data_IF_040781791994
#
_entry.id   IF_040781791994
#
_cell.length_a   1.000
_cell.length_b   1.000
_cell.length_c   1.000
_cell.angle_alpha   90.00
_cell.angle_beta   90.00
_cell.angle_gamma   90.00
#
_symmetry.space_group_name_H-M   'P 1'
#
loop_
_entity.id
_entity.type
_entity.pdbx_description
1 polymer ?
#
# COMPACT_ATOMS: atom_id res chain seq x y z
N UNK A 1 4.26 6.37 15.83
CA UNK A 1 4.18 5.86 14.65
C UNK A 1 3.61 6.81 13.35
N UNK A 2 2.37 7.50 13.68
CA UNK A 2 1.92 8.78 12.76
C UNK A 2 2.96 8.94 11.46
N UNK A 3 3.81 10.14 12.12
CA UNK A 3 4.74 10.42 11.08
C UNK A 3 5.69 9.72 10.26
N UNK A 4 5.70 8.02 10.69
CA UNK A 4 6.13 7.28 9.55
C UNK A 4 5.42 6.66 8.57
N UNK A 5 4.28 6.79 9.48
CA UNK A 5 3.27 5.86 7.93
C UNK A 5 3.26 7.28 7.65
N UNK A 6 2.96 8.13 8.04
CA UNK A 6 2.74 9.52 6.69
C UNK A 6 4.05 9.71 5.78
N UNK A 7 4.88 9.74 5.88
CA UNK A 7 6.19 9.66 5.21
C UNK A 7 6.40 8.41 4.41
N UNK A 8 5.51 7.33 4.96
CA UNK A 8 5.91 6.43 3.78
C UNK A 8 4.86 5.84 3.06
N UNK A 9 4.08 6.63 3.30
CA UNK A 9 2.48 7.28 2.10
C UNK A 9 3.14 8.19 1.32
N UNK A 10 3.33 9.24 1.78
CA UNK A 10 4.50 10.26 0.81
C UNK A 10 5.35 9.68 0.19
N UNK A 11 6.40 8.40 0.28
CA UNK A 11 6.94 7.74 -0.44
C UNK A 11 6.78 7.06 -1.27
N UNK A 12 5.35 6.13 -1.31
CA UNK A 12 5.00 5.86 -2.45
C UNK A 12 3.80 6.48 -3.32
N UNK A 13 3.71 7.86 -3.10
CA UNK A 13 3.41 8.46 -3.99
C UNK A 13 4.54 9.48 -4.60
N UNK A 14 5.86 9.80 -4.08
CA UNK A 14 6.77 10.32 -4.52
C UNK A 14 7.23 9.37 -5.35
N UNK A 15 7.49 7.89 -5.80
CA UNK A 15 7.74 6.47 -6.10
C UNK A 15 6.90 6.37 -7.00
N UNK A 16 5.80 7.00 -7.38
CA UNK A 16 4.82 6.32 -8.30
C UNK A 16 4.56 7.51 -9.58
N UNK A 17 4.65 8.55 -8.69
CA UNK A 17 3.97 9.68 -9.64
C UNK A 17 5.84 10.72 -9.54
N UNK A 18 6.12 11.27 -8.88
CA UNK A 18 7.66 11.71 -8.68
C UNK A 18 9.14 11.31 -9.61
N UNK A 19 10.19 11.35 -8.87
CA UNK A 19 11.10 10.77 -9.40
C UNK A 19 11.33 9.51 -8.73
N UNK A 20 11.70 8.67 -9.16
CA UNK A 20 11.80 7.35 -9.07
C UNK A 20 13.44 6.81 -8.74
N UNK A 21 14.16 7.43 -8.75
CA UNK A 21 15.69 7.28 -8.71
C UNK A 21 16.03 7.47 -7.90
N UNK A 22 16.18 7.82 -6.56
CA UNK A 22 16.85 7.50 -5.46
C UNK A 22 15.74 6.52 -4.88
N UNK A 23 14.85 5.60 -4.91
CA UNK A 23 13.85 4.63 -4.71
C UNK A 23 14.98 3.36 -5.85
N UNK A 24 14.97 3.73 -7.04
CA UNK A 24 15.40 2.76 -7.86
C UNK A 24 16.90 2.81 -7.06
N UNK A 25 17.47 3.56 -7.01
CA UNK A 25 18.60 3.12 -6.47
C UNK A 25 19.39 2.40 -5.14
N UNK A 26 17.94 2.62 -4.13
CA UNK A 26 18.05 1.94 -2.78
C UNK A 26 17.44 0.26 -3.19
N UNK A 27 16.40 0.09 -3.88
CA UNK A 27 15.78 -1.12 -4.41
C UNK A 27 17.19 -2.07 -5.12
N UNK A 28 18.08 -1.67 -5.94
CA UNK A 28 19.32 -1.96 -6.45
C UNK A 28 20.32 -2.24 -5.32
N UNK A 29 20.54 -1.52 -4.16
CA UNK A 29 21.37 -1.57 -3.22
C UNK A 29 21.12 -2.90 -2.35
N UNK A 30 19.82 -2.97 -2.06
CA UNK A 30 19.11 -3.98 -1.34
C UNK A 30 19.33 -5.15 -1.88
N UNK A 31 18.86 -5.23 -3.40
CA UNK A 31 18.82 -6.24 -3.78
C UNK A 31 19.09 -6.24 -5.41
N UNK A 32 20.28 -6.67 -5.57
CA UNK A 32 21.67 -6.52 -6.77
C UNK A 32 20.87 -6.84 -8.22
N UNK A 33 19.75 -8.09 -8.24
CA UNK A 33 18.97 -8.72 -9.01
C UNK A 33 17.73 -7.94 -9.74
N UNK A 34 17.34 -6.92 -9.37
CA UNK A 34 16.92 -5.55 -9.33
C UNK A 34 17.33 -4.82 -10.60
N UNK A 35 16.74 -5.46 -11.44
CA UNK A 35 17.91 -4.73 -12.68
C UNK A 35 17.43 -3.47 -13.20
N UNK A 36 17.62 -2.20 -13.83
CA UNK A 36 16.90 -1.00 -14.07
C UNK A 36 15.65 -1.59 -14.84
N UNK A 37 15.52 -2.31 -15.78
CA UNK A 37 14.34 -2.99 -16.94
C UNK A 37 13.31 -3.36 -15.89
N UNK A 38 13.96 -4.18 -14.62
CA UNK A 38 12.61 -5.10 -13.92
C UNK A 38 12.01 -4.12 -13.31
N UNK A 39 12.86 -3.48 -12.35
CA UNK A 39 12.54 -2.37 -11.70
C UNK A 39 11.25 -0.97 -12.46
N UNK A 40 11.85 -0.51 -13.62
CA UNK A 40 10.76 -0.11 -14.98
C UNK A 40 9.80 -0.83 -14.85
N UNK A 41 9.65 -2.12 -15.54
CA UNK A 41 8.81 -2.89 -16.08
C UNK A 41 7.62 -3.42 -14.14
N UNK A 42 8.18 -3.40 -13.43
CA UNK A 42 7.36 -3.05 -12.37
C UNK A 42 6.91 -1.96 -11.58
N UNK A 43 7.33 -0.88 -11.98
CA UNK A 43 6.54 0.15 -11.42
C UNK A 43 5.75 0.38 -12.10
N UNK A 44 6.00 0.41 -13.74
CA UNK A 44 4.86 0.58 -14.61
C UNK A 44 3.66 -0.55 -14.28
N UNK A 45 3.64 -1.53 -14.13
CA UNK A 45 2.95 -2.80 -14.26
C UNK A 45 1.85 -2.47 -12.68
N UNK A 46 2.83 -1.71 -11.55
CA UNK A 46 1.40 -1.36 -10.65
C UNK A 46 0.81 -0.54 -10.63
N UNK A 47 1.00 1.30 -11.75
CA UNK A 47 0.13 1.71 -12.51
C UNK A 47 -0.89 1.47 -13.28
N UNK A 48 -0.50 0.41 -14.30
CA UNK A 48 -1.23 -0.36 -14.99
C UNK A 48 -2.14 -0.83 -14.34
N UNK A 49 -1.89 -1.55 -13.36
CA UNK A 49 -3.19 -2.35 -12.61
C UNK A 49 -3.49 -1.96 -11.30
N UNK A 50 -3.37 -0.62 -11.43
CA UNK A 50 -3.88 0.14 -9.83
C UNK A 50 -2.99 -1.02 -8.45
N UNK A 51 -1.75 -1.69 -8.81
CA UNK A 51 -1.66 -2.71 -7.52
C UNK A 51 -1.90 -1.72 -5.87
N UNK A 52 -1.26 0.14 -6.04
CA UNK A 52 -0.90 0.27 -4.87
C UNK A 52 -1.91 1.20 -4.39
N UNK A 53 -2.55 2.07 -5.88
CA UNK A 53 -3.16 3.38 -5.98
C UNK A 53 -4.78 2.88 -7.08
N UNK A 54 -5.82 2.13 -6.11
CA UNK A 54 -7.47 2.19 -6.60
C UNK A 54 -8.19 2.32 -5.53
N UNK A 55 -9.16 1.29 -5.82
CA UNK A 55 -10.41 1.42 -4.63
C UNK A 55 -10.37 2.43 -4.00
N UNK A 56 -11.03 2.16 -2.57
CA UNK A 56 -10.52 2.94 -1.22
C UNK A 56 -9.73 3.78 -1.39
N UNK A 57 -8.46 3.35 -1.81
CA UNK A 57 -7.11 4.63 -2.34
C UNK A 57 -7.23 5.73 -2.69
N UNK A 58 -8.00 6.10 -3.98
CA UNK A 58 -8.63 6.88 -4.28
C UNK A 58 -9.37 7.77 -3.71
N UNK A 59 -10.25 7.72 -2.81
CA UNK A 59 -10.93 8.66 -1.86
C UNK A 59 -10.44 8.82 -0.70
N UNK A 60 -9.50 8.19 -0.08
CA UNK A 60 -8.83 8.26 1.56
C UNK A 60 -7.40 7.84 1.66
N UNK A 61 -6.79 7.50 0.64
CA UNK A 61 -5.37 7.49 0.02
C UNK A 61 -4.36 6.62 0.21
N UNK A 62 -3.52 5.96 -0.39
CA UNK A 62 -2.40 4.96 -0.65
C UNK A 62 -2.51 5.00 1.18
N UNK A 63 -2.69 3.63 1.49
CA UNK A 63 -2.42 2.80 2.35
C UNK A 63 -4.17 2.70 3.32
N UNK A 64 -5.30 3.09 2.36
CA UNK A 64 -6.58 3.00 3.07
C UNK A 64 -6.81 1.57 3.38
N UNK A 65 -7.44 1.36 4.20
CA UNK A 65 -8.25 0.67 5.18
C UNK A 65 -9.13 0.93 5.99
N UNK A 66 -10.18 -0.46 5.88
CA UNK A 66 -11.63 -0.31 6.19
C UNK A 66 -12.29 -2.04 6.99
N UNK A 67 -12.42 -1.58 8.47
CA UNK A 67 -12.89 -2.56 9.38
C UNK A 67 -14.03 -3.54 8.46
N UNK A 68 -14.63 -3.07 7.06
CA UNK A 68 -15.80 -3.71 6.48
C UNK A 68 -14.81 -4.62 5.49
N UNK A 69 -13.46 -4.44 5.06
CA UNK A 69 -12.61 -5.62 4.44
C UNK A 69 -11.98 -6.26 5.17
N UNK A 70 -11.28 -5.75 6.46
CA UNK A 70 -10.96 -6.97 7.09
C UNK A 70 -12.05 -7.64 7.85
N UNK A 71 -13.17 -7.85 8.07
CA UNK A 71 -14.05 -8.63 8.28
C UNK A 71 -14.61 -9.34 7.23
N UNK A 72 -14.43 -8.87 6.05
CA UNK A 72 -14.98 -9.71 4.79
C UNK A 72 -14.12 -10.48 4.60
N UNK A 73 -12.67 -10.58 4.73
CA UNK A 73 -11.68 -11.14 4.62
C UNK A 73 -11.66 -12.38 5.92
N UNK A 74 -11.59 -12.17 7.23
CA UNK A 74 -12.02 -12.62 8.29
C UNK A 74 -12.84 -13.89 7.70
N UNK A 75 -14.16 -13.82 7.46
CA UNK A 75 -15.36 -14.66 7.20
C UNK A 75 -15.03 -15.55 6.13
N UNK A 76 -14.56 -14.69 4.97
CA UNK A 76 -14.04 -15.18 3.97
C UNK A 76 -12.92 -17.05 4.45
N UNK A 77 -11.76 -16.66 5.39
CA UNK A 77 -11.10 -17.16 5.48
C UNK A 77 -11.72 -18.43 6.73
N UNK A 78 -12.45 -18.27 7.61
CA UNK A 78 -13.35 -18.76 8.60
C UNK A 78 -14.01 -19.79 7.76
N UNK A 79 -14.76 -19.02 6.50
CA UNK A 79 -15.65 -20.08 5.93
C UNK A 79 -15.27 -21.15 5.00
N UNK A 80 -14.08 -21.35 4.72
CA UNK A 80 -12.75 -22.43 4.51
C UNK A 80 -12.46 -23.09 5.92
N UNK A 81 -12.36 -22.74 6.77
CA UNK A 81 -11.56 -23.31 7.86
C UNK A 81 -10.28 -22.99 8.29
N UNK A 82 -9.89 -22.00 7.44
CA UNK A 82 -8.24 -21.47 7.67
C UNK A 82 -8.39 -20.72 9.05
N UNK A 83 -8.97 -19.98 9.12
CA UNK A 83 -9.18 -19.55 10.87
C UNK A 83 -10.07 -20.17 11.61
N UNK A 84 -10.19 -20.02 12.80
CA UNK A 84 -10.58 -20.59 13.68
C UNK A 84 -12.26 -19.61 13.82
N UNK A 85 -13.25 -20.17 13.95
CA UNK A 85 -14.52 -19.24 13.98
C UNK A 85 -14.43 -18.40 15.54
N UNK A 86 -15.01 -17.46 15.32
CA UNK A 86 -14.96 -16.19 16.40
C UNK A 86 -13.79 -15.92 16.99
N UNK A 87 -12.61 -16.12 16.10
CA UNK A 87 -11.22 -15.32 16.41
C UNK A 87 -11.86 -13.63 16.10
N UNK A 88 -11.17 -13.00 17.02
CA UNK A 88 -11.13 -11.30 17.18
C UNK A 88 -10.01 -10.88 16.04
N UNK A 89 -10.83 -10.56 14.78
CA UNK A 89 -9.64 -10.03 13.71
C UNK A 89 -9.68 -8.63 13.72
N UNK A 90 -10.25 -7.85 15.09
CA UNK A 90 -9.83 -6.65 15.36
C UNK A 90 -8.76 -6.16 15.81
N UNK A 91 -8.21 -7.31 16.64
CA UNK A 91 -6.79 -7.38 17.11
C UNK A 91 -5.65 -7.44 15.96
N UNK A 92 -5.78 -7.36 14.94
CA UNK A 92 -4.91 -7.69 13.55
C UNK A 92 -4.40 -6.29 13.13
N UNK A 93 -5.26 -4.97 13.52
CA UNK A 93 -5.22 -3.88 12.45
C UNK A 93 -5.44 -2.97 13.16
N UNK A 94 -5.18 -1.43 13.44
CA UNK A 94 -5.83 0.13 13.50
C UNK A 94 -5.70 0.32 12.70
N UNK A 95 -6.61 1.48 12.31
CA UNK A 95 -7.37 2.83 11.49
C UNK A 95 -6.79 4.27 12.23
N UNK A 96 -5.96 4.08 12.96
CA UNK A 96 -5.99 5.44 13.81
C UNK A 96 -4.69 6.19 13.11
N UNK A 97 -3.72 5.66 11.97
CA UNK A 97 -3.36 6.14 11.23
C UNK A 97 -3.09 6.27 10.09
N UNK A 98 -3.98 5.78 8.91
CA UNK A 98 -4.37 6.05 7.55
C UNK A 98 -5.91 6.75 7.59
N UNK A 99 -6.03 5.98 6.22
CA UNK A 99 -7.26 7.07 5.37
C UNK A 99 -7.36 8.87 5.86
N UNK A 100 -5.89 9.42 6.24
CA UNK A 100 -6.06 10.94 6.22
C UNK A 100 -5.59 11.47 4.83
N UNK A 101 -5.57 10.89 3.72
CA UNK A 101 -5.31 11.78 2.29
C UNK A 101 -3.84 12.44 2.08
N UNK A 102 -3.09 11.86 3.42
CA UNK A 102 -1.61 12.00 3.52
C UNK A 102 -1.37 11.91 1.40
N UNK A 103 -0.73 12.82 1.35
CA UNK A 103 0.13 13.02 -0.12
C UNK A 103 -0.67 12.79 -1.50
N UNK A 104 -1.76 12.38 -1.21
CA UNK A 104 -2.97 12.69 -2.49
C UNK A 104 -2.59 13.56 -3.68
N UNK A 105 -2.27 14.55 -3.07
CA UNK A 105 -1.69 16.14 -3.98
C UNK A 105 -0.85 16.25 -4.82
N UNK A 106 0.40 15.37 -4.51
CA UNK A 106 1.34 14.62 -5.22
C UNK A 106 0.82 14.15 -6.83
N UNK A 107 -0.54 13.53 -7.05
CA UNK A 107 -0.91 12.90 -8.31
C UNK A 107 -1.21 14.33 -9.04
N UNK A 108 -1.22 15.73 -8.85
CA UNK A 108 -1.64 16.76 -9.58
C UNK A 108 -0.53 17.80 -10.14
N UNK A 109 0.45 17.33 -9.65
CA UNK A 109 2.00 17.94 -10.35
C UNK A 109 2.01 16.99 -11.16
#
# INVERSE_FOLDING_TARGET
VQRFVDASIEGWYSYLYGDPSPANAAIRKANPEMTDALIAYGRASMKEHGVVDSGDALKDGIGAMTDARWKAFYDEMAAVGLYPKGMDYKKAYTLQFVDKRVGMDAKRQ
#
